data_IF_837401811426
#
_entry.id   IF_837401811426
#
_cell.length_a   1.000
_cell.length_b   1.000
_cell.length_c   1.000
_cell.angle_alpha   90.00
_cell.angle_beta   90.00
_cell.angle_gamma   90.00
#
_symmetry.space_group_name_H-M   'P 1'
#
loop_
_entity.id
_entity.type
_entity.pdbx_description
1 polymer ?
#
# COMPACT_ATOMS: atom_id res chain seq x y z
N UNK A 1 -10.84 7.87 4.22
CA UNK A 1 -8.87 8.41 3.74
C UNK A 1 -8.77 7.39 4.04
N UNK A 2 -6.53 7.81 3.45
CA UNK A 2 -5.60 6.49 3.85
C UNK A 2 -5.54 6.34 5.16
N UNK A 3 -4.86 7.32 6.18
CA UNK A 3 -4.81 7.20 7.36
C UNK A 3 -6.07 6.60 7.80
N UNK A 4 -7.14 6.44 7.84
CA UNK A 4 -8.44 5.87 8.59
C UNK A 4 -8.52 4.09 8.38
N UNK A 5 -7.70 4.00 7.08
CA UNK A 5 -7.81 2.51 6.35
C UNK A 5 -6.64 2.13 7.65
N UNK A 6 -5.83 2.39 8.00
CA UNK A 6 -4.43 1.92 8.46
C UNK A 6 -4.95 1.77 9.90
N UNK A 7 -5.34 3.07 10.51
CA UNK A 7 -5.47 2.93 11.95
C UNK A 7 -6.68 1.85 11.92
N UNK A 8 -7.77 1.44 11.17
CA UNK A 8 -8.81 0.35 11.30
C UNK A 8 -7.88 -1.16 11.16
N UNK A 9 -6.84 -1.08 10.69
CA UNK A 9 -5.84 -2.23 10.65
C UNK A 9 -4.76 -2.30 12.56
N UNK A 10 -5.10 -1.13 13.18
CA UNK A 10 -4.41 -1.41 14.35
C UNK A 10 -5.04 -2.63 15.02
N UNK A 11 -3.89 -3.13 15.71
CA UNK A 11 -4.69 -4.55 16.78
C UNK A 11 -4.30 -5.66 15.70
N UNK A 12 -3.41 -5.55 14.08
CA UNK A 12 -3.57 -6.76 13.34
C UNK A 12 -1.88 -6.64 13.45
N UNK A 13 -1.36 -7.64 13.66
CA UNK A 13 0.13 -8.35 13.15
C UNK A 13 0.13 -8.26 11.34
N UNK A 14 0.81 -7.26 11.38
CA UNK A 14 1.11 -7.01 9.88
C UNK A 14 2.23 -6.71 10.01
N UNK A 15 2.71 -6.97 8.60
CA UNK A 15 4.59 -6.46 8.23
C UNK A 15 4.22 -5.10 7.76
N UNK A 16 5.42 -4.26 7.33
CA UNK A 16 5.11 -3.20 7.24
C UNK A 16 4.87 -2.95 5.62
N UNK A 17 3.36 -1.93 5.78
CA UNK A 17 2.62 -1.62 4.74
C UNK A 17 2.84 -1.41 3.59
N UNK A 18 3.04 -1.56 2.04
CA UNK A 18 3.29 -1.79 0.97
C UNK A 18 2.15 -0.43 0.44
N UNK A 19 2.43 0.72 -0.19
CA UNK A 19 1.34 1.60 -0.28
C UNK A 19 1.67 1.56 -1.98
N UNK A 20 1.08 1.22 -3.15
CA UNK A 20 0.98 1.73 -4.26
C UNK A 20 0.32 2.53 -4.65
N UNK A 21 0.39 3.63 -5.08
CA UNK A 21 0.07 4.82 -5.64
C UNK A 21 0.54 5.67 -6.54
N UNK A 22 -0.23 6.53 -7.02
CA UNK A 22 0.50 7.43 -8.41
C UNK A 22 1.26 8.29 -8.05
N UNK A 23 2.16 8.55 -8.90
CA UNK A 23 3.99 9.42 -8.67
C UNK A 23 3.00 11.12 -8.16
N UNK A 24 2.14 11.27 -8.31
CA UNK A 24 1.49 12.46 -7.88
C UNK A 24 0.84 12.74 -6.01
N UNK A 25 1.02 11.38 -5.76
CA UNK A 25 0.46 11.59 -4.47
C UNK A 25 1.05 10.38 -4.00
N UNK A 26 2.27 10.33 -4.23
CA UNK A 26 3.73 9.64 -3.75
C UNK A 26 3.90 10.59 -2.27
N UNK A 27 4.59 11.59 -2.51
CA UNK A 27 4.51 12.72 -1.38
C UNK A 27 3.48 12.54 0.11
N UNK A 28 2.62 13.20 -0.22
CA UNK A 28 1.30 13.20 0.24
C UNK A 28 1.37 11.60 1.09
N UNK A 29 1.31 10.25 0.32
CA UNK A 29 1.14 9.32 1.27
C UNK A 29 2.08 8.83 1.97
N UNK A 30 3.36 9.26 1.51
CA UNK A 30 4.71 9.42 2.69
C UNK A 30 4.56 9.97 3.55
N UNK A 31 3.55 11.26 3.48
CA UNK A 31 3.52 11.92 5.26
C UNK A 31 2.42 11.36 5.93
N UNK A 32 1.39 10.94 4.98
CA UNK A 32 0.49 10.50 5.80
C UNK A 32 0.60 9.05 6.46
N UNK A 33 2.05 8.29 5.92
CA UNK A 33 2.32 7.29 6.93
C UNK A 33 3.52 7.57 7.74
N UNK A 34 4.33 8.92 7.55
CA UNK A 34 4.73 8.91 8.48
C UNK A 34 4.13 9.76 9.88
N UNK A 35 2.84 10.40 9.57
CA UNK A 35 2.45 10.79 10.90
C UNK A 35 1.67 9.70 11.73
N UNK A 36 1.46 8.31 10.63
CA UNK A 36 1.28 7.15 11.54
C UNK A 36 2.49 5.96 12.43
N UNK A 37 3.57 6.63 11.94
CA UNK A 37 4.63 5.76 12.38
C UNK A 37 4.80 4.75 11.93
N UNK A 38 4.40 4.60 10.50
CA UNK A 38 4.73 3.34 9.92
C UNK A 38 5.12 3.52 8.61
N UNK A 39 6.34 4.13 8.78
CA UNK A 39 6.95 4.27 7.71
C UNK A 39 6.83 2.92 6.68
N UNK A 40 6.75 3.68 5.55
CA UNK A 40 6.61 1.77 4.10
C UNK A 40 8.05 2.40 3.60
N UNK A 41 8.62 1.38 3.47
CA UNK A 41 10.14 1.89 2.45
C UNK A 41 9.98 1.32 0.97
N UNK A 42 8.68 1.08 0.67
CA UNK A 42 8.33 0.11 -0.56
C UNK A 42 7.14 1.19 -1.43
N UNK A 43 7.17 2.27 -2.22
CA UNK A 43 6.82 2.43 -3.05
C UNK A 43 7.18 2.27 -4.12
N UNK A 44 5.68 1.81 -4.97
CA UNK A 44 5.54 1.76 -6.31
C UNK A 44 4.56 3.09 -6.86
N UNK A 45 5.73 3.84 -8.01
CA UNK A 45 4.97 4.37 -8.90
C UNK A 45 3.57 3.27 -10.10
N UNK A 46 2.80 3.88 -10.05
CA UNK A 46 1.93 3.21 -10.63
C UNK A 46 1.41 4.05 -12.29
N UNK A 47 2.43 3.75 -13.46
CA UNK A 47 1.95 4.04 -14.77
C UNK A 47 0.70 4.06 -14.72
N UNK A 48 0.06 4.94 -15.27
CA UNK A 48 -1.40 5.17 -15.88
C UNK A 48 -2.60 4.49 -15.03
N UNK A 49 -4.06 4.62 -15.80
CA UNK A 49 -5.06 4.94 -14.93
C UNK A 49 -5.56 3.43 -14.86
N UNK A 50 -5.17 2.27 -14.65
CA UNK A 50 -5.37 0.87 -14.86
C UNK A 50 -5.05 -0.11 -14.14
N UNK A 51 -3.82 0.07 -14.10
CA UNK A 51 -3.09 -1.60 -13.31
C UNK A 51 -2.78 -2.05 -12.10
N UNK A 52 -3.96 -2.15 -11.11
CA UNK A 52 -4.30 -2.76 -9.93
C UNK A 52 -3.60 -4.18 -9.95
N UNK A 53 -4.03 -4.88 -11.51
CA UNK A 53 -3.42 -6.26 -10.95
C UNK A 53 -1.73 -6.20 -11.34
N UNK A 54 -1.27 -5.71 -12.23
CA UNK A 54 -0.02 -5.92 -12.55
C UNK A 54 0.83 -5.43 -11.54
N UNK A 55 0.32 -4.25 -10.53
CA UNK A 55 0.88 -3.72 -9.05
C UNK A 55 0.65 -4.49 -8.01
N UNK A 56 -0.52 -5.35 -7.45
CA UNK A 56 -0.57 -6.55 -7.06
C UNK A 56 0.52 -7.82 -7.20
N UNK A 57 0.91 -7.94 -8.53
CA UNK A 57 1.69 -9.29 -8.76
C UNK A 57 2.88 -8.83 -8.61
N UNK A 58 3.39 -7.41 -9.12
CA UNK A 58 4.57 -6.70 -8.64
C UNK A 58 5.07 -7.10 -6.96
N UNK A 59 3.80 -6.97 -5.95
CA UNK A 59 3.82 -6.61 -5.07
C UNK A 59 4.03 -8.02 -4.26
N UNK A 60 3.32 -9.12 -4.78
CA UNK A 60 3.50 -10.35 -4.28
C UNK A 60 4.94 -10.87 -4.52
N UNK A 61 5.25 -10.84 -5.98
CA UNK A 61 6.55 -11.17 -6.48
C UNK A 61 7.44 -10.53 -5.38
N UNK A 62 7.49 -8.86 -5.13
CA UNK A 62 8.41 -8.68 -4.20
C UNK A 62 8.64 -9.33 -2.77
N UNK A 63 7.16 -9.59 -2.11
CA UNK A 63 7.13 -10.10 -1.30
C UNK A 63 7.68 -11.11 -0.90
N UNK A 64 7.77 -12.33 -2.09
CA UNK A 64 8.20 -14.15 -2.13
C UNK A 64 9.52 -13.98 -2.40
N UNK A 65 10.45 -13.17 -2.89
CA UNK A 65 11.74 -12.54 -3.22
C UNK A 65 12.77 -13.60 -2.82
N UNK A 66 12.46 -13.63 -0.90
CA UNK A 66 13.58 -14.66 -0.30
C UNK A 66 13.09 -15.54 0.38
N UNK A 67 11.60 -16.46 -0.61
CA UNK A 67 11.70 -17.81 -0.82
C UNK A 67 10.06 -17.93 0.55
N UNK A 68 9.79 -16.65 0.72
CA UNK A 68 8.14 -16.29 1.89
C UNK A 68 7.24 -17.19 1.03
N UNK A 69 6.39 -17.05 1.67
CA UNK A 69 5.00 -17.67 1.37
C UNK A 69 3.79 -16.51 2.59
N UNK A 70 4.16 -15.05 2.26
CA UNK A 70 3.02 -13.90 3.18
C UNK A 70 1.56 -14.12 3.13
N UNK A 71 1.09 -13.95 3.58
CA UNK A 71 -0.34 -13.56 3.51
C UNK A 71 -0.89 -11.94 2.96
N UNK A 72 -0.73 -12.14 1.68
CA UNK A 72 -0.64 -10.20 1.49
C UNK A 72 -2.47 -9.82 1.20
N UNK A 73 -2.41 -9.03 2.65
CA UNK A 73 -4.30 -7.68 2.68
C UNK A 73 -4.00 -6.76 1.18
N UNK A 74 -4.56 -7.12 0.61
CA UNK A 74 -5.02 -5.82 -0.72
C UNK A 74 -6.26 -4.90 -0.16
N UNK A 75 -6.15 -3.47 -0.02
CA UNK A 75 -7.20 -2.71 0.10
C UNK A 75 -7.34 -1.86 -1.46
N UNK A 76 -8.18 -2.30 -1.83
CA UNK A 76 -8.58 -0.75 -2.92
C UNK A 76 -9.49 0.43 -1.90
N UNK A 77 -9.28 1.54 -1.92
CA UNK A 77 -9.85 3.01 -2.33
C UNK A 77 -10.96 2.53 -2.73
N UNK A 78 -12.03 3.06 -2.22
CA UNK A 78 -13.41 3.38 -2.41
C UNK A 78 -13.37 4.60 -2.77
N UNK A 79 -14.13 5.19 -3.87
CA UNK A 79 -14.15 6.57 -4.46
C UNK A 79 -15.37 6.78 -3.22
N UNK A 80 -15.51 7.79 -2.52
CA UNK A 80 -16.59 8.54 -1.95
C UNK A 80 -17.29 8.73 -3.27
N UNK A 81 -19.04 8.19 -3.04
CA UNK A 81 -19.93 8.91 -3.23
C UNK A 81 -20.55 9.89 -2.70
N UNK A 82 -20.43 11.12 -3.20
CA UNK A 82 -20.80 12.36 -2.56
C UNK A 82 -22.70 12.06 -2.89
#
# INVERSE_FOLDING_TARGET
MLQETITRLSGIEIHEPMVICNEEHRFLVAEQLRQLNKLSNKHYSRAGRAQHAPAIALAALQATRHGDDPLMLVLGRRPYHQ
#
